data_IF_198794207162
#
_entry.id   IF_198794207162
#
_cell.length_a   1.000
_cell.length_b   1.000
_cell.length_c   1.000
_cell.angle_alpha   90.00
_cell.angle_beta   90.00
_cell.angle_gamma   90.00
#
_symmetry.space_group_name_H-M   'P 1'
#
loop_
_entity.id
_entity.type
_entity.pdbx_description
1 polymer ?
#
# COMPACT_ATOMS: atom_id res chain seq x y z
N UNK A 1 -20.94 -2.14 -23.44
CA UNK A 1 -21.70 -2.04 -22.38
C UNK A 1 -21.52 -0.46 -21.94
N UNK A 2 -23.02 -0.14 -22.09
CA UNK A 2 -22.95 1.21 -21.34
C UNK A 2 -21.99 1.33 -19.95
N UNK A 3 -21.57 2.67 -20.11
CA UNK A 3 -20.93 3.15 -18.67
C UNK A 3 -21.57 2.61 -17.20
N UNK A 4 -22.65 2.88 -16.84
CA UNK A 4 -23.65 2.40 -15.91
C UNK A 4 -23.78 1.17 -15.89
N UNK A 5 -23.72 0.01 -16.75
CA UNK A 5 -23.48 -1.62 -16.74
C UNK A 5 -22.04 -1.98 -16.40
N UNK A 6 -21.57 -1.29 -16.47
CA UNK A 6 -20.11 -1.81 -16.06
C UNK A 6 -19.92 -1.93 -14.61
N UNK A 7 -20.11 -0.23 -14.41
CA UNK A 7 -20.23 -0.24 -13.35
C UNK A 7 -20.95 -1.31 -12.18
N UNK A 8 -22.13 -1.07 -12.86
CA UNK A 8 -22.90 -2.39 -11.68
C UNK A 8 -22.09 -3.87 -12.15
N UNK A 9 -21.79 -4.12 -13.31
CA UNK A 9 -21.11 -5.55 -13.23
C UNK A 9 -19.81 -5.32 -12.43
N UNK A 10 -19.24 -4.00 -11.64
CA UNK A 10 -17.98 -3.82 -10.80
C UNK A 10 -18.74 -4.58 -9.64
N UNK A 11 -19.81 -3.99 -9.18
CA UNK A 11 -20.25 -4.02 -8.00
C UNK A 11 -20.59 -5.27 -7.63
N UNK A 12 -21.27 -5.75 -8.52
CA UNK A 12 -21.60 -7.19 -8.29
C UNK A 12 -20.29 -8.27 -8.39
N UNK A 13 -19.23 -8.20 -8.99
CA UNK A 13 -17.79 -8.72 -9.05
C UNK A 13 -17.41 -8.43 -7.62
N UNK A 14 -17.56 -7.19 -6.78
CA UNK A 14 -17.04 -6.99 -5.95
C UNK A 14 -17.81 -7.64 -4.69
N UNK A 15 -18.72 -7.75 -4.59
CA UNK A 15 -19.65 -8.81 -3.67
C UNK A 15 -19.37 -10.24 -3.97
N UNK A 16 -19.12 -10.91 -4.65
CA UNK A 16 -18.56 -12.11 -5.10
C UNK A 16 -17.16 -12.57 -4.75
N UNK A 17 -16.62 -11.11 -4.47
CA UNK A 17 -14.89 -11.68 -4.38
C UNK A 17 -14.72 -11.48 -5.83
N UNK A 18 -14.65 -11.18 -7.15
CA UNK A 18 -14.08 -11.48 -8.11
C UNK A 18 -13.94 -10.41 -8.82
N UNK A 19 -12.28 -10.17 -8.04
CA UNK A 19 -12.03 -8.66 -8.57
C UNK A 19 -11.21 -8.76 -10.07
N UNK A 20 -10.84 -10.22 -10.58
CA UNK A 20 -10.48 -9.37 -11.53
C UNK A 20 -10.97 -9.33 -12.90
N UNK A 21 -12.36 -9.73 -12.37
CA UNK A 21 -13.68 -9.23 -12.96
C UNK A 21 -14.20 -7.83 -13.07
N UNK A 22 -13.70 -7.20 -11.49
CA UNK A 22 -14.32 -6.36 -11.03
C UNK A 22 -13.12 -5.41 -11.93
N UNK A 23 -11.95 -5.80 -11.84
CA UNK A 23 -10.90 -4.74 -12.36
C UNK A 23 -10.88 -4.74 -14.14
N UNK A 24 -11.54 -6.21 -14.68
CA UNK A 24 -11.90 -5.79 -16.34
C UNK A 24 -13.13 -4.88 -16.45
N UNK A 25 -14.01 -5.25 -15.60
CA UNK A 25 -15.48 -3.94 -15.90
C UNK A 25 -14.97 -2.63 -15.60
N UNK A 26 -14.12 -2.20 -14.35
CA UNK A 26 -13.43 -0.57 -14.40
C UNK A 26 -12.54 -0.37 -15.01
N UNK A 27 -11.31 -0.94 -15.64
CA UNK A 27 -10.59 -0.91 -16.70
C UNK A 27 -11.00 -0.46 -17.93
N UNK A 28 -12.69 -1.11 -18.42
CA UNK A 28 -13.39 -0.58 -19.28
C UNK A 28 -14.30 0.73 -19.57
N UNK A 29 -14.85 0.80 -18.37
CA UNK A 29 -15.20 1.84 -17.81
C UNK A 29 -13.90 2.96 -17.93
N UNK A 30 -12.57 2.93 -16.97
CA UNK A 30 -11.93 3.92 -17.53
C UNK A 30 -11.20 4.69 -18.98
N UNK A 31 -11.45 3.84 -19.89
CA UNK A 31 -10.40 3.35 -21.55
C UNK A 31 -12.32 3.88 -22.26
N UNK A 32 -13.46 3.93 -21.82
CA UNK A 32 -14.35 4.71 -22.13
C UNK A 32 -14.10 6.44 -21.93
N UNK A 33 -13.13 6.80 -21.15
CA UNK A 33 -12.65 8.10 -20.72
C UNK A 33 -13.52 9.27 -20.14
N UNK A 34 -13.56 10.55 -19.85
CA UNK A 34 -13.76 10.95 -18.94
C UNK A 34 -13.28 10.91 -17.72
N UNK A 35 -13.49 12.15 -16.55
CA UNK A 35 -13.73 12.26 -15.21
C UNK A 35 -14.21 10.95 -14.55
N UNK A 36 -13.72 10.07 -13.71
CA UNK A 36 -14.16 9.07 -12.68
C UNK A 36 -14.90 9.87 -11.52
N UNK A 37 -16.27 9.63 -11.31
CA UNK A 37 -16.58 9.83 -10.14
C UNK A 37 -15.86 9.23 -8.67
N UNK A 38 -15.93 9.79 -7.58
CA UNK A 38 -14.75 9.42 -6.35
C UNK A 38 -15.62 7.92 -6.45
N UNK A 39 -16.86 7.32 -6.27
CA UNK A 39 -17.60 6.43 -6.19
C UNK A 39 -16.91 5.24 -7.23
N UNK A 40 -16.25 5.51 -8.74
CA UNK A 40 -15.78 5.14 -9.88
C UNK A 40 -14.10 4.55 -9.24
N UNK A 41 -13.64 5.72 -9.26
CA UNK A 41 -12.41 6.07 -9.00
C UNK A 41 -11.97 4.55 -7.60
N UNK A 42 -12.97 5.27 -6.87
CA UNK A 42 -13.01 3.87 -5.24
C UNK A 42 -12.90 2.56 -5.64
N UNK A 43 -14.29 2.03 -6.99
CA UNK A 43 -14.15 0.80 -7.50
C UNK A 43 -12.91 0.24 -8.32
N UNK A 44 -12.16 1.12 -8.77
CA UNK A 44 -10.98 0.92 -9.54
C UNK A 44 -10.05 0.61 -8.53
N UNK A 45 -9.42 1.39 -7.84
CA UNK A 45 -8.66 1.28 -6.62
C UNK A 45 -9.43 -0.23 -5.92
N UNK A 46 -10.19 -0.65 -5.60
CA UNK A 46 -10.32 -1.32 -4.63
C UNK A 46 -10.24 -3.16 -5.52
N UNK A 47 -10.84 -3.00 -7.09
CA UNK A 47 -9.94 -4.14 -7.91
C UNK A 47 -9.05 -4.44 -7.66
N UNK A 48 -7.86 -3.65 -8.41
CA UNK A 48 -6.52 -3.58 -8.96
C UNK A 48 -5.50 -3.84 -7.70
N UNK A 49 -6.36 -3.11 -6.24
CA UNK A 49 -5.54 -3.38 -5.15
C UNK A 49 -5.75 -5.22 -4.65
N UNK A 50 -6.77 -5.51 -4.86
CA UNK A 50 -7.02 -7.00 -4.55
C UNK A 50 -6.55 -7.61 -5.58
N UNK A 51 -6.26 -7.45 -7.01
CA UNK A 51 -5.75 -8.42 -7.81
C UNK A 51 -4.57 -8.02 -7.67
N UNK A 52 -3.61 -7.08 -7.13
CA UNK A 52 -1.94 -7.25 -6.97
C UNK A 52 -1.05 -7.30 -5.90
N UNK A 53 -2.66 -7.54 -4.70
CA UNK A 53 -2.58 -7.86 -3.81
C UNK A 53 -2.57 -9.74 -3.31
N UNK A 54 -3.53 -10.09 -4.15
CA UNK A 54 -2.78 -11.60 -4.45
C UNK A 54 -1.64 -12.14 -4.78
N UNK A 55 -1.37 -11.56 -5.73
CA UNK A 55 -0.43 -11.74 -6.54
C UNK A 55 1.46 -11.45 -5.65
N UNK A 56 0.70 -10.39 -4.93
CA UNK A 56 2.06 -10.13 -3.95
C UNK A 56 2.33 -11.40 -3.16
N UNK A 57 1.20 -11.52 -2.26
CA UNK A 57 0.77 -12.54 -0.94
C UNK A 57 1.41 -13.90 -1.81
N UNK A 58 1.29 -14.20 -3.42
CA UNK A 58 1.38 -15.61 -3.73
C UNK A 58 2.99 -15.67 -4.14
N UNK A 59 3.78 -14.46 -4.48
CA UNK A 59 5.03 -14.57 -4.43
C UNK A 59 5.52 -14.53 -3.59
N UNK A 60 5.60 -13.59 -2.01
CA UNK A 60 6.53 -14.13 -1.33
C UNK A 60 6.54 -15.36 -0.40
N UNK A 61 5.29 -16.04 -0.85
CA UNK A 61 5.07 -17.26 -0.03
C UNK A 61 6.02 -18.32 -0.87
N UNK A 62 6.22 -18.07 -1.85
CA UNK A 62 7.03 -18.86 -3.33
C UNK A 62 8.66 -18.47 -3.21
N UNK A 63 8.88 -17.19 -3.53
CA UNK A 63 10.05 -16.43 -2.94
C UNK A 63 10.59 -17.43 -1.72
N UNK A 64 9.64 -17.50 -0.19
CA UNK A 64 10.59 -18.02 0.76
C UNK A 64 10.44 -19.81 0.69
N UNK A 65 9.95 -20.48 -0.43
CA UNK A 65 9.62 -21.40 -0.44
C UNK A 65 11.21 -21.95 -1.46
N UNK A 66 11.43 -20.79 -2.23
CA UNK A 66 12.91 -21.19 -3.09
C UNK A 66 14.02 -20.96 -2.24
N UNK A 67 14.06 -19.80 -1.64
CA UNK A 67 14.89 -19.73 -0.71
C UNK A 67 15.30 -20.98 0.41
N UNK A 68 14.56 -21.52 0.75
CA UNK A 68 14.33 -22.82 2.23
C UNK A 68 14.84 -24.03 1.39
N UNK A 69 14.85 -24.55 -0.08
CA UNK A 69 14.99 -24.97 -0.91
C UNK A 69 16.29 -25.40 -1.58
N UNK A 70 16.84 -24.22 -1.09
CA UNK A 70 18.71 -24.27 -0.95
C UNK A 70 19.40 -25.84 -0.63
N UNK A 71 19.94 -26.16 -2.23
CA UNK A 71 20.86 -28.00 -1.62
C UNK A 71 19.57 -28.71 -1.99
N UNK A 72 18.28 -28.23 -2.96
CA UNK A 72 18.04 -29.74 -3.50
C UNK A 72 17.54 -28.98 -5.28
N UNK A 73 17.93 -28.85 -5.92
CA UNK A 73 18.54 -28.17 -7.04
C UNK A 73 16.80 -28.26 -7.70
N UNK A 74 16.41 -29.52 -8.32
CA UNK A 74 14.94 -29.75 -8.54
C UNK A 74 14.00 -29.21 -7.92
N UNK A 75 13.99 -29.22 -6.63
CA UNK A 75 12.66 -28.35 -5.98
C UNK A 75 12.50 -27.02 -6.44
N UNK A 76 14.11 -26.52 -6.06
CA UNK A 76 14.53 -25.15 -6.24
C UNK A 76 14.42 -24.73 -7.90
N UNK A 77 14.51 -25.44 -8.83
CA UNK A 77 14.52 -25.07 -9.69
C UNK A 77 12.58 -24.58 -10.45
N UNK A 78 11.80 -25.77 -9.85
CA UNK A 78 10.43 -26.02 -9.29
C UNK A 78 10.00 -24.61 -9.23
N UNK A 79 10.33 -24.29 -7.80
CA UNK A 79 10.17 -23.02 -6.69
C UNK A 79 10.83 -21.45 -7.81
N UNK A 80 11.73 -21.72 -8.57
CA UNK A 80 12.07 -20.42 -9.30
C UNK A 80 10.87 -19.97 -10.54
N UNK A 81 10.91 -21.22 -11.26
CA UNK A 81 10.01 -21.34 -12.39
C UNK A 81 8.51 -20.84 -11.74
N UNK A 82 7.79 -21.28 -10.68
CA UNK A 82 7.11 -20.46 -10.77
C UNK A 82 6.76 -19.31 -9.83
N UNK A 83 7.86 -18.71 -9.20
CA UNK A 83 7.98 -17.47 -9.04
C UNK A 83 8.15 -16.68 -10.09
N UNK A 84 8.76 -16.64 -11.06
CA UNK A 84 8.85 -15.88 -12.28
C UNK A 84 7.81 -15.77 -12.82
N UNK A 85 7.02 -16.87 -13.22
CA UNK A 85 5.09 -16.99 -13.39
C UNK A 85 4.84 -15.83 -12.58
N UNK A 86 4.63 -15.94 -10.94
CA UNK A 86 3.80 -15.11 -10.78
C UNK A 86 4.24 -13.56 -10.74
N UNK A 87 5.97 -12.70 -10.96
CA UNK A 87 6.07 -12.00 -11.32
C UNK A 87 5.98 -11.31 -12.85
N UNK A 88 5.66 -12.00 -13.30
CA UNK A 88 4.91 -11.42 -14.94
C UNK A 88 3.72 -11.46 -14.68
N UNK A 89 2.80 -12.08 -14.23
CA UNK A 89 1.39 -11.37 -13.72
C UNK A 89 1.18 -10.71 -13.16
N UNK A 90 2.41 -10.32 -11.62
CA UNK A 90 2.45 -8.89 -11.06
C UNK A 90 2.87 -7.78 -11.89
N UNK A 91 3.85 -7.78 -13.15
CA UNK A 91 4.09 -6.95 -13.56
C UNK A 91 3.11 -6.55 -14.92
N UNK A 92 2.38 -7.29 -15.51
CA UNK A 92 1.09 -7.17 -16.38
C UNK A 92 0.52 -6.23 -15.64
N UNK A 93 -0.37 -6.85 -14.25
CA UNK A 93 -1.59 -5.58 -13.77
C UNK A 93 -0.47 -4.83 -12.80
N UNK A 94 0.42 -4.78 -13.24
CA UNK A 94 1.14 -3.02 -12.41
C UNK A 94 1.10 -2.03 -14.04
N UNK A 95 2.03 -2.94 -14.86
CA UNK A 95 1.56 -2.24 -15.84
C UNK A 95 0.18 -1.44 -17.04
N UNK A 96 -0.49 -2.78 -16.52
CA UNK A 96 -1.99 -1.97 -16.95
C UNK A 96 -2.71 -0.65 -16.49
N UNK A 97 -2.41 -0.63 -14.98
CA UNK A 97 -3.02 0.04 -14.34
C UNK A 97 -1.64 1.28 -14.55
N UNK A 98 -0.75 1.48 -14.62
CA UNK A 98 0.40 2.82 -15.02
C UNK A 98 0.05 3.06 -16.20
N UNK A 99 -0.83 2.20 -17.48
CA UNK A 99 -1.10 2.38 -18.05
C UNK A 99 -2.83 3.56 -18.30
N UNK A 100 -3.10 3.29 -17.63
CA UNK A 100 -4.67 3.81 -17.43
C UNK A 100 -4.56 4.85 -16.33
N UNK A 101 -3.59 5.21 -15.76
CA UNK A 101 -2.98 6.48 -14.49
C UNK A 101 -2.78 7.14 -15.95
N UNK A 102 -1.63 7.16 -16.35
CA UNK A 102 -0.82 7.89 -17.57
C UNK A 102 -1.73 8.36 -18.51
N UNK A 103 -2.65 7.41 -19.18
CA UNK A 103 -3.27 7.82 -20.65
C UNK A 103 -4.92 8.39 -20.32
N UNK A 104 -5.30 8.11 -19.24
CA UNK A 104 -6.76 8.16 -19.00
C UNK A 104 -7.07 9.25 -17.58
N UNK A 105 -6.79 8.81 -16.17
CA UNK A 105 -6.75 9.08 -15.47
C UNK A 105 -5.82 10.45 -14.81
N UNK A 106 -4.74 10.33 -14.98
CA UNK A 106 -3.95 11.66 -14.46
C UNK A 106 -3.74 12.41 -15.49
N UNK A 107 -4.25 12.31 -16.62
CA UNK A 107 -4.01 13.70 -17.70
C UNK A 107 -5.52 14.24 -17.93
N UNK A 108 -6.83 13.23 -17.26
CA UNK A 108 -8.09 14.11 -17.59
C UNK A 108 -8.37 14.42 -15.67
N UNK A 109 -7.59 14.56 -14.61
CA UNK A 109 -8.19 14.68 -13.53
C UNK A 109 -7.53 16.34 -13.42
N UNK A 110 -8.75 17.05 -12.80
CA UNK A 110 -8.76 18.94 -12.74
C UNK A 110 -8.60 18.87 -11.50
N UNK A 111 -9.24 18.02 -10.48
CA UNK A 111 -9.03 18.42 -8.94
C UNK A 111 -7.59 18.13 -8.85
N UNK A 112 -7.32 18.85 -7.33
CA UNK A 112 -6.22 18.56 -6.79
C UNK A 112 -6.46 17.19 -6.10
N UNK A 113 -7.37 16.87 -5.45
CA UNK A 113 -7.78 15.98 -4.62
C UNK A 113 -7.81 14.40 -5.75
N UNK A 114 -8.04 14.56 -6.92
CA UNK A 114 -7.91 13.22 -8.35
C UNK A 114 -6.56 13.20 -8.52
N UNK A 115 -5.80 14.19 -8.86
CA UNK A 115 -4.41 14.33 -9.57
C UNK A 115 -3.62 13.86 -8.29
N UNK A 116 -3.67 14.15 -6.96
CA UNK A 116 -2.77 13.16 -5.60
C UNK A 116 -3.38 11.58 -5.87
N UNK A 117 -4.42 11.56 -5.46
CA UNK A 117 -5.24 10.12 -5.70
C UNK A 117 -4.52 9.17 -6.98
N UNK A 118 -4.25 10.01 -7.72
CA UNK A 118 -4.10 8.97 -9.15
C UNK A 118 -2.28 8.93 -9.21
N UNK A 119 -1.41 10.44 -8.88
CA UNK A 119 -0.03 10.10 -8.55
C UNK A 119 0.52 9.36 -7.37
N UNK A 120 -0.05 9.57 -6.12
CA UNK A 120 -0.18 8.57 -4.74
C UNK A 120 -0.15 6.78 -5.39
N UNK A 121 -1.07 6.70 -6.35
CA UNK A 121 -1.57 5.20 -6.79
C UNK A 121 -0.64 4.87 -7.79
N UNK A 122 0.03 5.96 -8.73
CA UNK A 122 1.44 5.31 -9.44
C UNK A 122 2.49 5.32 -9.04
N UNK A 123 3.02 5.66 -7.71
CA UNK A 123 3.57 5.93 -6.58
C UNK A 123 3.50 4.07 -5.87
N UNK A 124 2.01 4.02 -5.50
CA UNK A 124 2.46 2.73 -4.70
C UNK A 124 2.32 1.59 -5.97
N UNK A 125 2.10 1.64 -7.48
CA UNK A 125 2.38 0.37 -8.42
C UNK A 125 3.80 0.41 -8.63
N UNK A 126 4.62 1.20 -8.98
CA UNK A 126 6.09 1.11 -9.16
C UNK A 126 6.85 0.67 -7.94
N UNK A 127 6.67 0.96 -6.86
CA UNK A 127 7.02 0.25 -5.62
C UNK A 127 6.30 -0.85 -6.18
N UNK A 128 5.17 -1.83 -6.06
CA UNK A 128 5.28 -3.00 -6.35
C UNK A 128 6.32 -3.83 -7.53
N UNK A 129 6.33 -2.47 -8.39
CA UNK A 129 6.69 -3.49 -9.67
C UNK A 129 8.56 -3.45 -8.84
N UNK A 130 8.84 -2.29 -8.01
CA UNK A 130 10.52 -2.47 -7.47
C UNK A 130 10.88 -3.15 -6.45
N UNK A 131 9.57 -4.44 -5.96
CA UNK A 131 9.42 -5.44 -5.22
C UNK A 131 10.34 -6.98 -5.58
N UNK A 132 9.64 -7.02 -6.88
CA UNK A 132 9.75 -7.83 -7.99
C UNK A 132 10.78 -7.94 -9.29
N UNK A 133 11.42 -6.74 -8.74
CA UNK A 133 12.74 -5.79 -9.75
C UNK A 133 13.68 -6.11 -9.33
N UNK A 134 14.90 -6.27 -10.64
CA UNK A 134 16.38 -6.46 -10.07
C UNK A 134 16.93 -5.96 -11.04
N UNK A 135 18.83 -5.52 -11.12
CA UNK A 135 19.09 -4.58 -11.61
C UNK A 135 18.71 -3.46 -11.41
N UNK A 136 19.19 -2.54 -13.13
CA UNK A 136 19.38 -1.67 -13.68
C UNK A 136 16.99 -1.62 -13.50
N UNK A 137 16.18 -2.09 -13.76
CA UNK A 137 15.05 -2.02 -13.70
C UNK A 137 14.41 -2.04 -12.53
N UNK A 138 15.74 -2.30 -11.05
CA UNK A 138 14.79 -2.06 -9.96
C UNK A 138 15.19 -0.44 -9.57
N UNK A 139 16.36 -0.02 -10.12
CA UNK A 139 16.35 1.24 -10.11
C UNK A 139 15.66 2.14 -10.30
N UNK A 140 15.29 1.90 -11.74
CA UNK A 140 13.98 2.47 -12.67
C UNK A 140 12.85 2.65 -11.92
N UNK A 141 12.50 1.40 -11.63
CA UNK A 141 11.28 1.47 -10.41
C UNK A 141 11.28 2.55 -9.38
N UNK A 142 12.07 2.08 -8.98
CA UNK A 142 12.39 2.73 -7.36
C UNK A 142 12.37 4.50 -7.76
N UNK A 143 13.21 5.05 -8.88
CA UNK A 143 13.46 6.41 -9.04
C UNK A 143 11.54 6.59 -9.58
N UNK A 144 11.03 6.17 -10.99
CA UNK A 144 9.89 6.15 -11.05
C UNK A 144 8.67 6.22 -9.49
N UNK A 145 8.96 5.88 -8.94
CA UNK A 145 8.12 5.57 -7.93
C UNK A 145 7.96 7.10 -6.79
N UNK A 146 9.26 6.91 -6.52
CA UNK A 146 9.75 8.38 -5.35
C UNK A 146 9.42 9.81 -6.49
N UNK A 147 9.68 9.64 -8.09
CA UNK A 147 9.00 10.51 -8.60
C UNK A 147 7.44 11.20 -8.33
N UNK A 148 6.89 10.04 -8.76
CA UNK A 148 5.36 10.16 -8.48
C UNK A 148 5.18 10.47 -7.51
N UNK A 149 5.47 9.93 -6.05
CA UNK A 149 4.97 10.50 -4.68
C UNK A 149 5.06 11.92 -4.20
N UNK A 150 6.49 12.03 -5.16
CA UNK A 150 7.38 13.53 -4.87
C UNK A 150 5.81 14.53 -5.85
N UNK A 151 5.90 14.26 -6.92
CA UNK A 151 4.59 15.16 -7.56
C UNK A 151 3.36 15.21 -6.99
N UNK A 152 2.92 14.25 -6.38
CA UNK A 152 1.43 14.08 -5.40
C UNK A 152 2.17 15.29 -4.19
N UNK A 153 3.15 14.60 -3.69
CA UNK A 153 3.63 15.40 -2.52
C UNK A 153 3.44 16.95 -2.52
N UNK A 154 4.15 17.25 -3.58
CA UNK A 154 4.42 19.21 -3.80
C UNK A 154 3.27 19.77 -4.51
N UNK A 155 1.52 18.43 -5.12
CA UNK A 155 0.78 19.36 -5.16
C UNK A 155 -0.30 19.58 -4.06
N UNK A 156 0.15 18.39 -3.30
CA UNK A 156 -0.89 17.91 -1.96
C UNK A 156 -0.90 19.13 -1.07
N UNK A 157 0.81 19.55 -1.35
CA UNK A 157 1.31 20.71 0.07
C UNK A 157 0.31 22.26 -0.62
N UNK A 158 0.40 22.49 -1.57
CA UNK A 158 -0.16 23.56 -2.44
C UNK A 158 -1.51 23.50 -2.57
N UNK A 159 -2.07 22.65 -2.59
CA UNK A 159 -3.56 22.68 -2.43
C UNK A 159 -4.42 22.03 -1.73
N UNK A 160 -4.11 21.22 -1.11
CA UNK A 160 -5.03 20.67 0.48
C UNK A 160 -4.09 20.79 1.80
N UNK A 161 -5.12 20.95 2.22
CA UNK A 161 -5.16 20.98 4.00
C UNK A 161 -4.05 20.03 4.57
N UNK A 162 -3.78 20.18 5.71
CA UNK A 162 -2.83 19.87 6.16
C UNK A 162 -3.57 18.44 6.89
N UNK A 163 -4.92 18.76 7.43
CA UNK A 163 -5.70 17.42 7.82
C UNK A 163 -6.07 16.75 6.98
N UNK A 164 -5.97 16.89 5.44
CA UNK A 164 -6.92 16.36 4.74
C UNK A 164 -6.58 14.92 4.40
N UNK A 165 -7.76 14.18 4.77
CA UNK A 165 -7.05 12.61 4.39
C UNK A 165 -6.17 11.92 3.16
N UNK A 166 -6.72 12.39 1.83
CA UNK A 166 -5.66 12.20 1.29
C UNK A 166 -4.23 12.12 1.17
N UNK A 167 -3.93 13.57 2.04
CA UNK A 167 -2.45 14.15 1.82
C UNK A 167 -1.58 13.50 3.23
N UNK A 168 -2.43 13.36 4.29
CA UNK A 168 -2.47 12.46 4.97
C UNK A 168 -2.02 11.01 5.07
N UNK A 169 -2.54 10.14 4.24
CA UNK A 169 -2.55 9.16 3.48
C UNK A 169 -1.33 9.09 2.15
N UNK A 170 -1.01 9.89 1.65
CA UNK A 170 0.12 10.19 1.22
C UNK A 170 0.96 10.40 2.12
N UNK A 171 1.41 11.45 3.04
CA UNK A 171 2.33 11.48 3.52
C UNK A 171 3.13 9.73 4.77
N UNK A 172 2.25 9.36 4.97
CA UNK A 172 2.28 7.86 5.49
C UNK A 172 2.82 6.76 4.68
N UNK A 173 2.05 6.79 3.51
CA UNK A 173 2.79 5.99 1.97
C UNK A 173 4.27 6.10 1.81
N UNK A 174 4.17 7.55 1.85
CA UNK A 174 5.78 8.03 1.12
C UNK A 174 6.51 8.20 2.11
N UNK A 175 6.14 8.25 3.87
CA UNK A 175 7.64 7.79 4.72
C UNK A 175 7.91 6.02 4.99
N UNK A 176 6.71 5.61 4.61
CA UNK A 176 7.18 3.88 4.25
C UNK A 176 7.90 3.70 3.21
N UNK A 177 7.85 4.06 1.68
CA UNK A 177 8.64 4.24 1.00
C UNK A 177 10.44 4.75 1.50
N UNK A 178 10.37 5.66 1.91
CA UNK A 178 11.53 6.34 2.38
C UNK A 178 12.23 5.19 3.51
N UNK A 179 11.53 4.50 4.04
CA UNK A 179 11.93 3.35 5.74
C UNK A 179 12.47 2.16 4.19
N UNK A 180 11.58 1.64 4.10
CA UNK A 180 11.65 0.28 3.31
C UNK A 180 12.28 0.36 1.87
N UNK A 181 12.34 1.60 1.15
CA UNK A 181 12.56 1.03 0.13
C UNK A 181 14.02 1.62 -0.43
N UNK A 182 14.16 2.78 0.25
CA UNK A 182 15.40 3.62 0.31
C UNK A 182 16.36 3.71 1.09
N UNK A 183 15.76 2.78 2.09
CA UNK A 183 16.24 2.49 3.63
C UNK A 183 17.23 4.04 4.18
N UNK A 184 16.42 4.93 4.04
CA UNK A 184 16.68 5.97 5.13
C UNK A 184 15.34 6.20 5.83
N UNK A 185 15.68 6.25 6.96
CA UNK A 185 14.88 5.79 8.08
C UNK A 185 14.71 7.50 8.66
N UNK A 186 15.83 8.54 8.62
CA UNK A 186 15.59 9.42 8.73
C UNK A 186 14.71 10.64 8.17
N UNK A 187 14.72 10.24 6.61
CA UNK A 187 13.56 10.91 6.04
C UNK A 187 12.68 11.05 6.06
N UNK A 188 12.49 9.49 6.76
CA UNK A 188 10.83 8.69 6.83
C UNK A 188 10.20 9.33 8.05
N UNK A 189 11.14 9.28 9.18
CA UNK A 189 10.54 10.00 10.09
C UNK A 189 10.37 11.17 10.59
N UNK A 190 11.56 12.44 9.56
CA UNK A 190 10.99 13.63 9.42
C UNK A 190 9.89 13.95 8.81
N UNK A 191 9.57 12.85 7.51
CA UNK A 191 8.24 13.36 6.71
C UNK A 191 7.60 12.98 7.56
N UNK A 192 7.09 11.81 8.20
CA UNK A 192 5.67 11.39 9.13
C UNK A 192 5.66 12.40 10.46
N UNK A 193 6.34 13.38 10.98
CA UNK A 193 6.40 13.83 12.04
C UNK A 193 6.23 15.02 11.83
N UNK A 194 6.84 15.53 10.60
CA UNK A 194 6.36 16.91 10.28
C UNK A 194 4.28 16.67 9.80
N UNK A 195 3.80 15.77 9.07
CA UNK A 195 2.84 15.61 8.50
C UNK A 195 1.72 15.84 9.45
N UNK A 196 2.34 15.12 10.97
CA UNK A 196 1.52 14.70 12.09
C UNK A 196 1.24 16.24 12.45
N UNK A 197 2.64 17.08 12.96
CA UNK A 197 2.43 17.77 13.75
C UNK A 197 1.60 18.86 13.08
N UNK A 198 1.89 18.91 11.72
CA UNK A 198 0.95 20.21 10.90
C UNK A 198 -0.42 20.07 10.88
N UNK A 199 -0.77 18.78 10.52
CA UNK A 199 -2.22 18.07 10.95
C UNK A 199 -2.75 18.46 12.59
N UNK A 200 -1.78 18.40 13.27
CA UNK A 200 -2.58 18.66 15.13
C UNK A 200 -2.34 20.19 15.24
N UNK A 201 -1.28 20.79 14.29
CA UNK A 201 -1.69 22.74 14.58
C UNK A 201 -2.96 22.65 14.18
N UNK A 202 -3.88 22.30 12.70
CA UNK A 202 -5.01 22.42 12.30
C UNK A 202 -6.37 21.88 12.59
N UNK A 203 -5.65 20.82 13.71
CA UNK A 203 -6.98 19.37 13.51
C UNK A 203 -8.30 19.95 14.02
N UNK A 204 -8.41 21.93 14.83
CA UNK A 204 -9.76 22.24 15.07
C UNK A 204 -10.71 22.68 13.98
N UNK A 205 -9.82 22.77 13.07
CA UNK A 205 -10.75 22.91 11.47
C UNK A 205 -11.08 22.05 10.92
N UNK A 206 -11.32 20.63 11.54
CA UNK A 206 -11.81 19.52 10.45
C UNK A 206 -13.19 19.45 11.13
N UNK A 207 -13.78 19.34 9.87
CA UNK A 207 -15.64 19.04 9.91
C UNK A 207 -15.86 17.75 10.44
N UNK A 208 -16.85 17.22 10.99
CA UNK A 208 -17.31 15.59 11.45
C UNK A 208 -16.83 14.54 10.83
N UNK A 209 -17.49 14.80 9.28
CA UNK A 209 -17.25 13.80 8.26
C UNK A 209 -15.76 12.98 8.11
N UNK A 210 -14.68 14.39 7.94
CA UNK A 210 -13.42 14.20 7.34
C UNK A 210 -12.48 14.06 8.63
N UNK A 211 -13.58 14.16 10.37
CA UNK A 211 -12.64 14.30 11.56
C UNK A 211 -11.87 12.29 11.87
N UNK A 212 -13.26 11.83 11.80
CA UNK A 212 -12.73 10.40 11.42
C UNK A 212 -11.81 10.08 10.75
N UNK A 213 -11.84 10.10 9.59
CA UNK A 213 -10.81 9.75 8.63
C UNK A 213 -9.55 10.42 8.98
N UNK A 214 -9.36 11.37 9.12
CA UNK A 214 -8.18 12.28 9.40
C UNK A 214 -7.04 11.83 10.81
N UNK A 215 -7.98 12.20 12.05
CA UNK A 215 -7.56 11.18 12.73
C UNK A 215 -7.26 9.47 13.03
N UNK A 216 -7.47 8.83 12.42
CA UNK A 216 -7.60 7.51 11.92
C UNK A 216 -5.70 7.10 11.37
N UNK A 217 -5.72 8.21 10.50
CA UNK A 217 -4.33 8.21 9.58
C UNK A 217 -3.16 8.59 10.52
N UNK A 218 -3.74 9.83 11.38
CA UNK A 218 -2.38 10.39 12.25
C UNK A 218 -2.40 9.61 13.51
N UNK A 219 -3.32 8.59 13.69
CA UNK A 219 -3.03 7.52 14.61
C UNK A 219 -1.80 6.84 13.98
N UNK A 220 -2.44 5.91 12.58
CA UNK A 220 -0.87 5.10 12.42
C UNK A 220 0.70 5.82 11.55
N UNK A 221 0.19 7.21 11.03
CA UNK A 221 1.98 7.85 11.37
C UNK A 221 1.94 8.06 12.31
N UNK A 222 1.97 8.46 13.88
CA UNK A 222 1.95 8.39 15.27
C UNK A 222 2.34 6.68 15.88
N UNK A 223 1.93 5.76 15.64
CA UNK A 223 2.41 4.47 15.66
C UNK A 223 3.41 3.61 14.74
N UNK A 224 3.76 4.29 13.64
CA UNK A 224 4.86 4.24 12.74
C UNK A 224 5.90 4.57 13.42
N UNK A 225 6.02 6.15 13.65
CA UNK A 225 6.84 6.85 14.39
C UNK A 225 7.48 6.18 15.90
N UNK A 226 6.54 5.49 16.69
CA UNK A 226 6.51 5.09 17.65
C UNK A 226 7.00 3.22 17.26
N UNK A 227 6.86 2.43 16.67
CA UNK A 227 7.82 1.37 15.90
C UNK A 227 8.83 1.68 15.85
N UNK A 228 8.86 2.96 15.36
CA UNK A 228 10.44 3.11 14.96
C UNK A 228 10.96 3.84 16.22
N UNK A 229 11.42 3.21 16.98
CA UNK A 229 12.36 3.45 17.92
C UNK A 229 13.82 4.41 17.44
N UNK A 230 13.41 4.94 16.43
CA UNK A 230 14.70 5.44 15.47
C UNK A 230 14.80 7.02 15.55
N UNK A 231 14.01 7.40 16.71
CA UNK A 231 14.49 9.06 17.20
C UNK A 231 15.52 8.74 18.38
N UNK A 232 16.68 8.66 18.09
CA UNK A 232 17.55 7.93 18.80
C UNK A 232 17.68 8.07 20.72
N UNK A 233 17.63 7.21 21.17
CA UNK A 233 18.13 7.24 22.46
C UNK A 233 19.13 5.54 22.75
N UNK A 234 19.83 5.53 21.76
CA UNK A 234 21.46 4.80 22.19
C UNK A 234 22.19 5.45 22.49
N UNK A 235 22.14 6.40 22.90
CA UNK A 235 23.74 6.89 23.88
C UNK A 235 23.90 5.43 25.19
N UNK A 236 25.39 4.93 25.12
CA UNK A 236 26.04 4.35 26.14
C UNK A 236 25.50 2.54 26.61
N UNK A 237 26.55 2.11 26.29
CA UNK A 237 26.92 0.54 26.27
C UNK A 237 26.43 0.51 28.17
N UNK A 238 25.70 -0.47 28.24
CA UNK A 238 25.98 -1.55 28.99
C UNK A 238 24.51 -3.22 29.15
N UNK A 239 24.78 -4.18 29.60
CA UNK A 239 24.07 -5.22 29.94
C UNK A 239 22.55 -5.86 29.17
N UNK A 240 22.81 -6.62 28.89
CA UNK A 240 21.75 -7.60 28.52
C UNK A 240 20.46 -7.63 29.84
N UNK A 241 19.35 -7.15 29.46
CA UNK A 241 17.96 -8.06 30.07
C UNK A 241 17.13 -8.17 28.66
N UNK A 242 16.36 -9.39 29.14
CA UNK A 242 15.53 -9.94 28.21
C UNK A 242 14.13 -9.01 28.31
N UNK A 243 13.28 -8.64 27.48
CA UNK A 243 12.32 -8.29 27.53
C UNK A 243 10.96 -9.38 27.84
N UNK A 244 10.21 -8.84 29.17
CA UNK A 244 9.58 -9.67 29.46
C UNK A 244 8.29 -9.76 28.73
N UNK A 245 7.27 -10.43 28.78
CA UNK A 245 6.04 -11.02 27.99
C UNK A 245 5.29 -9.87 28.34
N UNK A 246 4.66 -9.19 27.41
CA UNK A 246 3.33 -8.31 28.40
C UNK A 246 2.51 -7.06 27.17
N UNK A 247 3.28 -7.34 25.47
CA UNK A 247 2.59 -6.40 24.82
C UNK A 247 1.95 -6.89 23.66
N UNK A 248 0.75 -7.68 23.88
CA UNK A 248 -0.18 -8.05 22.99
C UNK A 248 -1.42 -7.43 22.27
N UNK A 249 -1.51 -6.36 23.20
CA UNK A 249 -3.16 -5.56 22.85
C UNK A 249 -2.58 -4.39 21.67
N UNK A 250 -1.38 -3.87 21.71
CA UNK A 250 -1.29 -2.91 20.23
C UNK A 250 -1.65 -3.24 19.47
N UNK A 251 -1.24 -4.46 18.78
CA UNK A 251 -0.66 -5.12 17.57
C UNK A 251 -2.13 -5.52 17.28
N UNK A 252 -3.08 -5.85 17.87
CA UNK A 252 -4.52 -6.35 16.86
C UNK A 252 -5.17 -5.20 17.05
N UNK A 253 -5.47 -4.18 17.61
CA UNK A 253 -5.68 -2.75 17.20
C UNK A 253 -5.08 -2.39 16.05
N UNK A 254 -3.95 -2.37 15.50
CA UNK A 254 -3.21 -1.85 14.26
C UNK A 254 -3.81 -2.43 13.35
N UNK A 255 -4.06 -3.91 13.33
CA UNK A 255 -4.41 -4.49 12.16
C UNK A 255 -5.85 -4.01 11.43
N UNK A 256 -7.11 -3.82 12.70
CA UNK A 256 -8.86 -3.02 12.81
C UNK A 256 -8.69 -2.01 11.82
N UNK A 257 -7.49 -1.17 12.73
CA UNK A 257 -7.07 0.37 12.17
C UNK A 257 -7.11 0.27 10.41
N UNK A 258 -6.03 -0.82 10.25
CA UNK A 258 -5.06 -0.93 9.21
C UNK A 258 -6.43 -1.50 7.71
N UNK A 259 -7.47 -2.01 8.80
CA UNK A 259 -8.35 -2.69 7.76
C UNK A 259 -9.34 -1.76 7.02
N UNK A 260 -9.71 -0.83 8.20
CA UNK A 260 -10.81 0.06 8.02
C UNK A 260 -10.11 1.57 6.82
N UNK A 261 -8.85 1.88 7.45
CA UNK A 261 -7.97 2.58 6.34
C UNK A 261 -7.98 2.03 5.08
N UNK A 262 -7.54 0.58 5.03
CA UNK A 262 -7.78 0.30 3.90
C UNK A 262 -9.16 -0.25 2.72
N UNK A 263 -9.90 0.21 3.73
CA UNK A 263 -11.28 0.19 2.85
C UNK A 263 -11.57 1.43 2.70
N UNK A 264 -11.39 2.69 3.39
CA UNK A 264 -11.77 4.08 2.90
C UNK A 264 -10.43 4.42 1.92
N UNK A 265 -9.40 3.36 1.49
CA UNK A 265 -8.90 3.90 0.77
C UNK A 265 -7.32 5.08 0.87
N UNK A 266 -7.39 5.06 1.89
CA UNK A 266 -6.48 6.50 2.27
C UNK A 266 -5.35 6.00 2.47
N UNK A 267 -5.06 4.34 2.91
CA UNK A 267 -3.58 3.71 2.95
C UNK A 267 -3.25 2.79 2.08
N UNK A 268 -2.08 2.43 1.73
CA UNK A 268 -1.92 1.18 0.62
C UNK A 268 -0.46 0.21 1.63
N UNK A 269 -0.34 0.64 2.70
CA UNK A 269 0.51 -0.20 3.11
C UNK A 269 0.52 -1.50 3.85
N UNK A 270 1.75 -2.26 3.14
CA UNK A 270 1.65 -4.11 3.61
C UNK A 270 2.03 -3.97 5.01
N UNK A 271 1.12 -4.97 5.95
CA UNK A 271 2.17 -5.43 7.10
C UNK A 271 3.30 -5.60 7.43
N UNK A 272 3.92 -4.79 8.32
CA UNK A 272 5.06 -4.88 8.15
C UNK A 272 5.92 -6.34 8.55
N UNK A 273 6.94 -6.73 7.98
CA UNK A 273 7.96 -8.22 8.14
C UNK A 273 7.67 -8.22 9.73
N UNK A 274 7.97 -7.83 10.49
CA UNK A 274 7.59 -8.11 12.09
C UNK A 274 6.03 -8.56 12.60
N UNK A 275 4.97 -8.25 11.59
CA UNK A 275 3.49 -8.69 12.21
C UNK A 275 3.25 -10.50 11.53
N UNK A 276 3.93 -10.48 10.63
CA UNK A 276 3.63 -11.97 9.91
C UNK A 276 3.88 -13.00 10.20
N UNK A 277 5.09 -13.40 11.66
CA UNK A 277 5.27 -14.22 12.25
C UNK A 277 3.71 -14.87 13.12
N UNK A 278 3.38 -13.52 13.76
CA UNK A 278 1.91 -13.59 14.58
C UNK A 278 1.06 -13.98 14.08
N UNK A 279 0.52 -14.26 12.85
CA UNK A 279 -0.62 -14.52 11.78
C UNK A 279 -0.75 -15.67 11.93
N UNK A 280 0.77 -16.86 11.99
CA UNK A 280 0.89 -18.15 11.38
C UNK A 280 0.43 -19.08 12.90
N UNK A 281 0.52 -18.62 13.91
CA UNK A 281 0.61 -19.43 15.07
C UNK A 281 -1.22 -19.29 16.06
N UNK A 282 -1.75 -18.91 14.58
CA UNK A 282 -3.25 -18.60 15.67
C UNK A 282 -4.29 -19.59 14.77
N UNK A 283 -3.73 -20.76 13.75
CA UNK A 283 -4.27 -21.73 13.31
C UNK A 283 -4.33 -23.14 14.06
N UNK A 284 -5.37 -22.93 15.08
CA UNK A 284 -5.62 -24.56 15.60
C UNK A 284 -5.80 -25.51 14.54
N UNK A 285 -4.85 -27.01 15.08
CA UNK A 285 -5.44 -28.00 14.52
C UNK A 285 -6.64 -28.50 13.36
N UNK A 286 -6.81 -28.54 12.05
CA UNK A 286 -7.59 -29.25 11.54
C UNK A 286 -7.99 -29.84 10.45
N UNK A 287 -6.76 -31.26 10.85
CA UNK A 287 -6.70 -32.03 9.98
C UNK A 287 -5.97 -33.24 11.10
N UNK A 288 -7.08 -34.18 11.91
CA UNK A 288 -7.12 -35.77 12.65
C UNK A 288 -5.93 -36.54 11.72
N UNK A 289 -4.87 -37.15 12.22
CA UNK A 289 -3.89 -37.84 11.93
C UNK A 289 -4.97 -38.91 11.66
N UNK A 290 -5.29 -39.42 10.65
CA UNK A 290 -5.21 -40.93 10.46
C UNK A 290 -4.48 -41.61 8.95
#
# INVERSE_FOLDING_TARGET
MDKNDLVQKAKLAEQAERYDDMAGAMKSVTEQGGELSNEERNLLSVAYKNVVGARRSSWRVISSIEQKTEGNEKKQAMAKEYREKIETELQDICNDVLGLLDKYLIANATAAESKVFYLKMKGDYYRYLSEVAAGDAKKTTVDNSQQAYQDAFDISKKEMQPTHPIRLGLALNFSVFYYEILNNPEKACTLAKTAFDEAIAELDTLNEDSYKDSTLIMQLLRDNLTVSLFCGHRKTKETRERPEKGKTNGIALLIHLHSYLKHKQLINIPPTPSALPLLYDKQPELFPAN
#
